data_IF_678457150288
#
_entry.id   IF_678457150288
#
_cell.length_a   1.000
_cell.length_b   1.000
_cell.length_c   1.000
_cell.angle_alpha   90.00
_cell.angle_beta   90.00
_cell.angle_gamma   90.00
#
_symmetry.space_group_name_H-M   'P 1'
#
loop_
_entity.id
_entity.type
_entity.pdbx_description
1 polymer ?
#
# COMPACT_ATOMS: atom_id res chain seq x y z
N UNK A 1 41.28 -29.86 6.58
CA UNK A 1 40.50 -29.19 6.16
C UNK A 1 39.62 -28.44 7.22
N UNK A 2 39.64 -27.28 7.01
CA UNK A 2 39.29 -26.22 8.32
C UNK A 2 38.53 -25.50 7.32
N UNK A 3 37.23 -25.37 7.14
CA UNK A 3 36.33 -24.11 6.69
C UNK A 3 36.18 -23.45 7.50
N UNK A 4 35.89 -21.91 7.14
CA UNK A 4 35.84 -20.87 8.29
C UNK A 4 34.43 -20.96 8.77
N UNK A 5 33.77 -20.43 10.10
CA UNK A 5 32.79 -21.02 10.19
C UNK A 5 32.03 -20.09 9.81
N UNK A 6 30.88 -20.56 9.07
CA UNK A 6 29.51 -19.30 8.40
C UNK A 6 28.94 -18.96 9.28
N UNK A 7 29.21 -18.05 9.81
CA UNK A 7 28.53 -17.75 11.16
C UNK A 7 28.14 -16.35 10.50
N UNK A 8 26.76 -16.41 9.80
CA UNK A 8 26.24 -15.53 9.08
C UNK A 8 26.06 -14.16 10.02
N UNK A 9 26.29 -12.91 9.84
CA UNK A 9 26.72 -11.80 10.16
C UNK A 9 25.19 -11.56 10.56
N UNK A 10 24.55 -11.57 11.42
CA UNK A 10 23.41 -11.17 11.60
C UNK A 10 23.44 -9.76 12.31
N UNK A 11 23.43 -8.79 11.01
CA UNK A 11 23.71 -6.88 11.11
C UNK A 11 22.39 -6.50 12.20
N UNK A 12 22.35 -5.94 13.29
CA UNK A 12 20.90 -5.67 14.00
C UNK A 12 20.57 -4.31 13.13
N UNK A 13 19.32 -4.40 13.06
CA UNK A 13 18.00 -3.71 12.80
C UNK A 13 18.03 -2.37 13.29
N UNK A 14 18.40 -1.25 12.47
CA UNK A 14 18.27 0.06 13.44
C UNK A 14 17.00 0.32 13.26
N UNK A 15 16.36 1.25 14.28
CA UNK A 15 15.10 1.71 14.74
C UNK A 15 14.78 2.57 13.22
N UNK A 16 15.67 3.10 12.83
CA UNK A 16 15.48 3.80 11.58
C UNK A 16 14.36 2.84 10.30
N UNK A 17 15.39 2.11 10.64
CA UNK A 17 15.15 0.96 9.16
C UNK A 17 13.79 0.43 9.23
N UNK A 18 13.35 0.05 10.78
CA UNK A 18 11.99 -0.31 11.38
C UNK A 18 10.97 0.18 10.88
N UNK A 19 11.27 1.61 11.58
CA UNK A 19 10.48 2.80 10.83
C UNK A 19 10.17 2.85 9.92
N UNK A 20 10.60 3.05 8.23
CA UNK A 20 10.87 3.05 7.11
C UNK A 20 10.22 2.14 6.62
N UNK A 21 10.40 0.47 7.20
CA UNK A 21 9.85 -0.09 6.90
C UNK A 21 8.35 -0.17 6.99
N UNK A 22 7.95 0.29 8.23
CA UNK A 22 6.56 0.25 9.10
C UNK A 22 5.89 1.25 7.96
N UNK A 23 6.45 2.62 7.56
CA UNK A 23 5.61 2.94 6.94
C UNK A 23 6.02 2.87 5.39
N UNK A 24 6.87 2.31 4.76
CA UNK A 24 6.55 1.65 3.24
C UNK A 24 5.48 0.66 3.07
N UNK A 25 5.25 -0.59 4.18
CA UNK A 25 3.61 -0.75 4.45
C UNK A 25 2.72 -0.20 4.52
N UNK A 26 2.43 1.12 5.55
CA UNK A 26 1.36 1.71 5.29
C UNK A 26 0.99 2.13 4.22
N UNK A 27 1.55 2.65 2.99
CA UNK A 27 1.63 3.46 1.65
C UNK A 27 0.90 1.66 1.12
N UNK A 28 1.81 0.81 0.89
CA UNK A 28 1.21 -0.10 0.09
C UNK A 28 -0.47 -0.52 0.59
N UNK A 29 -0.38 -0.17 1.92
CA UNK A 29 -2.13 -1.28 2.34
C UNK A 29 -3.07 0.03 2.15
N UNK A 30 -2.61 1.58 2.01
CA UNK A 30 -3.44 2.58 1.47
C UNK A 30 -3.93 1.99 0.10
N UNK A 31 -2.80 2.10 -0.81
CA UNK A 31 -2.68 1.96 -1.98
C UNK A 31 -3.86 0.65 -2.60
N UNK A 32 -3.34 -0.36 -1.62
CA UNK A 32 -4.30 -1.61 -1.75
C UNK A 32 -6.17 -1.21 -1.25
N UNK A 33 -6.30 -0.59 -0.30
CA UNK A 33 -7.37 0.05 0.14
C UNK A 33 -7.90 0.88 -1.41
N UNK A 34 -7.62 2.17 -1.84
CA UNK A 34 -7.65 2.30 -2.77
C UNK A 34 -8.10 1.80 -4.09
N UNK A 35 -7.18 0.92 -4.29
CA UNK A 35 -7.84 0.24 -5.65
C UNK A 35 -9.12 -0.82 -4.73
N UNK A 36 -9.42 -1.39 -4.11
CA UNK A 36 -10.97 -1.77 -3.81
C UNK A 36 -11.70 -1.37 -3.64
N UNK A 37 -11.48 0.04 -3.68
CA UNK A 37 -12.88 1.24 -3.17
C UNK A 37 -13.10 1.85 -4.77
N UNK A 38 -11.66 1.71 -5.73
CA UNK A 38 -11.96 1.79 -7.76
C UNK A 38 -12.53 0.66 -7.55
N UNK A 39 -11.91 -0.42 -7.39
CA UNK A 39 -12.51 -1.84 -8.59
C UNK A 39 -13.75 -2.35 -7.97
N UNK A 40 -14.19 -2.58 -6.39
CA UNK A 40 -15.23 -3.19 -5.95
C UNK A 40 -16.47 -2.50 -5.41
N UNK A 41 -16.09 -1.40 -5.02
CA UNK A 41 -17.50 -0.14 -4.64
C UNK A 41 -18.23 0.25 -5.52
N UNK A 42 -19.20 0.20 -5.36
CA UNK A 42 -20.65 0.80 -6.23
C UNK A 42 -20.66 2.04 -5.80
N UNK A 43 -20.81 3.25 -6.07
CA UNK A 43 -21.23 4.57 -6.19
C UNK A 43 -22.92 4.61 -5.42
N UNK A 44 -23.35 4.64 -4.60
CA UNK A 44 -24.67 5.40 -3.45
C UNK A 44 -25.18 5.90 -4.53
N UNK A 45 -25.36 6.61 -5.62
CA UNK A 45 -26.13 7.72 -6.13
C UNK A 45 -26.45 6.26 -7.60
N UNK A 46 -25.46 6.07 -8.06
CA UNK A 46 -25.21 5.79 -9.47
C UNK A 46 -25.63 4.32 -9.88
N UNK A 47 -25.37 3.69 -8.51
CA UNK A 47 -24.97 2.04 -8.47
C UNK A 47 -23.60 1.50 -9.43
N UNK A 48 -22.87 2.23 -10.23
CA UNK A 48 -22.13 1.77 -11.06
C UNK A 48 -20.83 1.57 -10.16
N UNK A 49 -19.71 0.92 -10.47
CA UNK A 49 -18.57 1.13 -10.21
C UNK A 49 -18.08 2.01 -10.18
N UNK A 50 -17.17 2.51 -8.93
CA UNK A 50 -16.57 3.44 -8.56
C UNK A 50 -15.47 4.15 -9.77
N UNK A 51 -15.06 3.08 -10.84
CA UNK A 51 -13.95 3.20 -11.42
C UNK A 51 -14.87 4.33 -13.07
N UNK A 52 -15.91 3.57 -13.03
CA UNK A 52 -16.99 4.04 -14.11
C UNK A 52 -18.02 5.12 -14.23
N UNK A 53 -18.16 5.11 -12.71
CA UNK A 53 -19.25 6.10 -12.11
C UNK A 53 -18.83 7.64 -12.66
N UNK A 54 -20.11 8.00 -13.16
CA UNK A 54 -20.40 9.81 -13.97
C UNK A 54 -20.22 10.45 -13.19
N UNK A 55 -20.70 10.00 -11.67
CA UNK A 55 -20.50 11.08 -10.37
C UNK A 55 -19.11 11.24 -9.85
N UNK A 56 -18.32 10.42 -10.10
CA UNK A 56 -17.18 10.41 -9.54
C UNK A 56 -15.98 11.75 -9.98
N UNK A 57 -16.87 12.59 -10.84
CA UNK A 57 -16.23 14.21 -10.95
C UNK A 57 -15.94 15.02 -9.80
N UNK A 58 -16.73 14.86 -8.50
CA UNK A 58 -16.21 15.62 -7.06
C UNK A 58 -15.20 14.74 -6.82
N UNK A 59 -14.76 13.43 -6.92
CA UNK A 59 -13.92 12.27 -6.30
C UNK A 59 -12.67 12.19 -7.01
N UNK A 60 -12.27 12.74 -8.00
CA UNK A 60 -11.06 12.83 -9.00
C UNK A 60 -9.97 13.55 -8.17
N UNK A 61 -10.27 14.21 -7.48
CA UNK A 61 -9.12 15.09 -6.40
C UNK A 61 -8.84 14.30 -5.44
N UNK A 62 -9.54 12.79 -4.89
CA UNK A 62 -8.93 12.00 -3.88
C UNK A 62 -8.38 11.19 -4.49
N UNK A 63 -8.21 10.47 -6.00
CA UNK A 63 -7.15 9.68 -6.47
C UNK A 63 -6.08 10.04 -6.68
N UNK A 64 -5.74 11.34 -6.35
CA UNK A 64 -4.13 11.85 -6.56
C UNK A 64 -3.73 12.14 -5.42
N UNK A 65 -4.10 12.14 -4.30
CA UNK A 65 -3.53 12.56 -2.80
C UNK A 65 -3.23 11.43 -2.24
#
# INVERSE_FOLDING_TARGET
MSGPPETAMVTPVTQTQILVAISILFVVEINHLKWIWWTQWQCRTCGAKNRDCPCSDKWKWMVWF
#
